data_IF_419445552279
#
_entry.id   IF_419445552279
#
_cell.length_a   1.000
_cell.length_b   1.000
_cell.length_c   1.000
_cell.angle_alpha   90.00
_cell.angle_beta   90.00
_cell.angle_gamma   90.00
#
_symmetry.space_group_name_H-M   'P 1'
#
loop_
_entity.id
_entity.type
_entity.pdbx_description
1 polymer ?
#
# COMPACT_ATOMS: atom_id res chain seq x y z
N UNK A 1 -16.12 6.04 2.50
CA UNK A 1 -14.90 6.41 2.86
C UNK A 1 -15.17 7.84 3.16
N UNK A 2 -15.84 8.88 2.28
CA UNK A 2 -16.19 10.34 2.18
C UNK A 2 -17.03 10.63 3.58
N UNK A 3 -18.22 9.53 4.15
CA UNK A 3 -18.63 10.33 5.34
C UNK A 3 -18.33 9.90 6.40
N UNK A 4 -16.94 9.28 6.68
CA UNK A 4 -15.92 9.11 7.96
C UNK A 4 -15.24 10.15 7.46
N UNK A 5 -14.82 10.66 6.50
CA UNK A 5 -14.07 11.59 5.85
C UNK A 5 -14.73 12.91 6.81
N UNK A 6 -16.35 13.33 6.18
CA UNK A 6 -17.01 14.41 6.78
C UNK A 6 -17.01 14.75 8.21
N UNK A 7 -17.36 13.74 8.95
CA UNK A 7 -17.32 13.49 10.59
C UNK A 7 -16.00 13.96 11.14
N UNK A 8 -14.95 13.12 10.17
CA UNK A 8 -13.74 13.62 11.08
C UNK A 8 -13.12 15.06 10.69
N UNK A 9 -13.49 15.77 9.57
CA UNK A 9 -13.13 17.37 9.15
C UNK A 9 -14.06 18.14 10.10
N UNK A 10 -15.36 17.84 10.55
CA UNK A 10 -16.48 18.30 11.36
C UNK A 10 -15.80 18.61 12.91
N UNK A 11 -14.54 17.63 12.98
CA UNK A 11 -13.85 18.37 14.30
C UNK A 11 -12.26 18.18 14.27
N UNK A 12 -11.96 19.38 15.22
CA UNK A 12 -11.17 20.08 15.24
C UNK A 12 -9.95 19.08 15.93
N UNK A 13 -10.62 18.41 16.87
CA UNK A 13 -9.51 17.67 18.22
C UNK A 13 -9.21 16.26 17.61
N UNK A 14 -9.46 16.23 16.55
CA UNK A 14 -8.90 14.13 15.79
C UNK A 14 -7.53 14.36 16.37
N UNK A 15 -7.41 13.70 17.41
CA UNK A 15 -5.91 12.84 18.12
C UNK A 15 -5.49 11.91 17.15
N UNK A 16 -6.09 11.03 16.83
CA UNK A 16 -5.53 9.74 16.43
C UNK A 16 -6.43 9.52 14.90
N UNK A 17 -5.67 9.13 13.93
CA UNK A 17 -6.28 9.10 12.57
C UNK A 17 -5.88 7.39 12.42
N UNK A 18 -6.90 6.42 12.33
CA UNK A 18 -6.82 5.12 11.79
C UNK A 18 -7.43 4.56 10.88
N UNK A 19 -6.45 4.19 9.98
CA UNK A 19 -6.93 3.80 8.52
C UNK A 19 -6.40 2.42 8.15
N UNK A 20 -6.82 1.46 7.78
CA UNK A 20 -6.27 -0.11 7.66
C UNK A 20 -4.80 0.08 7.11
N UNK A 21 -4.89 0.75 5.82
CA UNK A 21 -3.56 0.80 4.69
C UNK A 21 -3.07 2.70 4.41
N UNK A 22 -1.66 2.69 3.99
CA UNK A 22 -1.16 3.74 4.28
C UNK A 22 -2.17 4.31 2.76
N UNK A 23 -2.31 3.70 1.69
CA UNK A 23 -2.83 3.79 0.28
C UNK A 23 -4.05 4.42 0.49
N UNK A 24 -4.89 3.66 1.29
CA UNK A 24 -6.42 4.04 1.57
C UNK A 24 -6.22 5.68 2.06
N UNK A 25 -5.26 5.43 3.28
CA UNK A 25 -5.22 6.66 4.09
C UNK A 25 -4.99 8.32 2.85
N UNK A 26 -4.16 7.89 1.83
CA UNK A 26 -3.74 8.70 0.80
C UNK A 26 -5.26 9.00 -0.16
N UNK A 27 -5.75 8.16 -0.37
CA UNK A 27 -7.19 7.96 -0.75
C UNK A 27 -7.78 9.06 -0.08
N UNK A 28 -7.98 8.67 1.26
CA UNK A 28 -8.97 9.61 1.92
C UNK A 28 -8.74 11.22 1.96
N UNK A 29 -7.45 11.66 1.60
CA UNK A 29 -6.86 13.03 1.65
C UNK A 29 -7.38 13.33 0.19
N UNK A 30 -6.86 12.48 -1.11
CA UNK A 30 -7.61 12.86 -2.33
C UNK A 30 -8.88 13.24 -2.14
N UNK A 31 -9.44 12.37 -1.81
CA UNK A 31 -11.17 12.69 -1.89
C UNK A 31 -11.28 13.50 -0.65
N UNK A 32 -10.86 14.63 0.09
CA UNK A 32 -11.00 15.18 1.08
C UNK A 32 -10.79 16.51 0.03
N UNK A 33 -9.56 16.27 -0.82
CA UNK A 33 -9.19 17.53 -2.05
C UNK A 33 -10.47 17.80 -2.92
N UNK A 34 -10.54 16.72 -3.81
CA UNK A 34 -11.57 16.75 -4.80
C UNK A 34 -13.29 16.87 -4.10
N UNK A 35 -13.52 16.76 -2.96
CA UNK A 35 -15.21 16.93 -2.76
C UNK A 35 -15.01 18.35 -1.29
N UNK A 36 -13.63 18.97 -1.50
CA UNK A 36 -13.66 19.85 -0.44
C UNK A 36 -14.66 21.22 -0.27
N UNK A 37 -15.29 21.47 -1.41
CA UNK A 37 -16.26 22.60 -0.80
C UNK A 37 -17.53 21.69 -0.69
N UNK A 38 -17.93 21.14 -1.19
CA UNK A 38 -19.24 20.03 -0.72
C UNK A 38 -18.95 19.57 0.66
N UNK A 39 -17.87 18.93 1.11
CA UNK A 39 -17.47 19.13 2.56
C UNK A 39 -17.76 20.13 3.48
N UNK A 40 -16.63 21.00 3.24
CA UNK A 40 -17.45 22.35 4.19
C UNK A 40 -18.69 22.54 3.77
N UNK A 41 -18.95 22.99 3.21
CA UNK A 41 -20.46 23.44 2.53
C UNK A 41 -21.62 22.35 3.74
N UNK A 42 -21.34 21.55 3.69
CA UNK A 42 -22.32 20.41 4.68
C UNK A 42 -21.86 20.63 5.80
N UNK A 43 -20.21 20.77 6.26
CA UNK A 43 -20.28 21.35 7.74
C UNK A 43 -20.39 22.58 8.16
N UNK A 44 -20.85 23.47 7.13
CA UNK A 44 -21.40 24.97 7.37
C UNK A 44 -22.63 24.58 7.76
N UNK A 45 -23.32 24.03 6.81
CA UNK A 45 -25.23 24.01 6.85
C UNK A 45 -25.55 22.89 7.85
N UNK A 46 -24.97 22.16 8.51
CA UNK A 46 -25.09 20.59 8.75
C UNK A 46 -25.78 19.65 7.96
N UNK A 47 -26.06 20.07 6.60
CA UNK A 47 -26.78 19.18 5.94
C UNK A 47 -25.81 18.16 5.16
N UNK A 48 -25.91 16.75 5.25
CA UNK A 48 -25.57 15.58 4.45
C UNK A 48 -25.44 15.89 3.05
N UNK A 49 -24.45 15.50 2.53
CA UNK A 49 -24.50 15.63 0.95
C UNK A 49 -24.94 13.91 0.48
N UNK A 50 -25.80 14.74 -0.59
CA UNK A 50 -27.21 13.34 -0.90
C UNK A 50 -26.26 11.83 -2.14
N UNK A 51 -24.92 11.64 -1.00
CA UNK A 51 -24.41 10.42 -1.59
C UNK A 51 -24.46 9.17 -1.52
N UNK A 52 -24.25 8.39 -1.90
CA UNK A 52 -25.13 6.99 -2.37
C UNK A 52 -24.27 6.24 -1.38
N UNK A 53 -25.28 4.93 -0.61
CA UNK A 53 -24.80 4.11 0.51
C UNK A 53 -25.26 4.89 1.54
N UNK A 54 -25.45 5.58 2.02
CA UNK A 54 -26.08 6.04 3.22
C UNK A 54 -27.18 6.55 3.71
N UNK A 55 -28.20 6.45 2.76
CA UNK A 55 -29.90 6.37 2.67
C UNK A 55 -30.09 5.63 3.52
N UNK A 56 -29.73 4.23 3.60
CA UNK A 56 -30.23 3.28 5.44
C UNK A 56 -29.95 4.12 6.25
N UNK A 57 -28.95 5.00 6.79
CA UNK A 57 -28.42 5.41 7.90
C UNK A 57 -28.83 7.00 8.03
N UNK A 58 -29.16 7.25 6.82
CA UNK A 58 -29.18 9.15 6.81
C UNK A 58 -29.92 9.64 8.13
N UNK A 59 -31.45 8.76 7.97
CA UNK A 59 -32.46 9.30 9.06
C UNK A 59 -31.85 9.39 10.64
N UNK A 60 -30.77 8.44 11.06
CA UNK A 60 -30.14 8.35 11.86
C UNK A 60 -29.01 9.17 12.00
N UNK A 61 -27.93 9.43 11.00
CA UNK A 61 -26.67 10.64 11.18
C UNK A 61 -27.39 11.86 11.15
N UNK A 62 -28.39 12.29 10.31
CA UNK A 62 -28.56 13.62 9.84
C UNK A 62 -28.60 14.53 11.31
N UNK A 63 -29.61 14.40 12.53
CA UNK A 63 -29.50 14.47 13.91
C UNK A 63 -28.59 14.93 14.66
N UNK A 64 -27.57 14.06 14.39
CA UNK A 64 -26.20 13.68 14.83
C UNK A 64 -25.63 14.75 14.21
N UNK A 65 -25.48 15.60 13.22
CA UNK A 65 -24.52 16.54 12.37
C UNK A 65 -24.58 17.73 12.39
N UNK A 66 -25.09 18.69 13.36
CA UNK A 66 -25.37 20.06 13.61
C UNK A 66 -24.64 21.10 12.60
N UNK A 67 -25.06 21.91 12.41
CA UNK A 67 -24.08 23.26 11.61
C UNK A 67 -22.96 23.45 12.64
N UNK A 68 -22.03 23.42 11.76
CA UNK A 68 -20.38 24.02 12.15
C UNK A 68 -19.72 25.30 11.67
N UNK A 69 -20.64 26.33 11.40
CA UNK A 69 -19.80 27.31 10.93
C UNK A 69 -18.70 28.16 10.85
N UNK A 70 -18.34 28.03 12.12
CA UNK A 70 -16.98 28.36 12.77
C UNK A 70 -16.07 27.39 12.14
N UNK A 71 -16.09 26.26 12.28
CA UNK A 71 -15.06 25.00 11.78
C UNK A 71 -14.65 25.44 9.93
N UNK A 72 -16.07 25.44 9.50
CA UNK A 72 -16.30 25.69 7.66
C UNK A 72 -15.45 26.75 7.55
N UNK A 73 -15.25 27.97 8.79
CA UNK A 73 -14.78 29.01 8.51
C UNK A 73 -13.70 28.87 8.19
N UNK A 74 -12.54 27.91 9.18
CA UNK A 74 -11.48 27.64 9.83
C UNK A 74 -10.80 26.73 8.53
N UNK A 75 -11.77 26.01 8.05
CA UNK A 75 -11.28 24.77 6.90
C UNK A 75 -11.27 25.55 5.81
N UNK A 76 -12.22 27.06 5.18
CA UNK A 76 -11.71 27.69 4.25
C UNK A 76 -10.62 28.61 4.27
N UNK A 77 -10.40 28.72 5.56
CA UNK A 77 -9.23 29.56 5.57
C UNK A 77 -7.99 28.95 5.50
N UNK A 78 -7.78 27.49 5.67
CA UNK A 78 -6.52 26.62 5.57
C UNK A 78 -6.97 26.56 3.87
N UNK A 79 -7.71 25.98 3.28
CA UNK A 79 -7.87 25.67 2.08
C UNK A 79 -7.14 24.56 1.47
N UNK A 80 -7.41 23.96 0.01
CA UNK A 80 -6.72 22.77 -0.65
C UNK A 80 -5.00 22.76 -0.40
N UNK A 81 -4.48 23.14 0.14
CA UNK A 81 -3.17 22.93 0.37
C UNK A 81 -2.66 21.68 0.45
N UNK A 82 -3.06 20.63 -0.71
CA UNK A 82 -2.58 19.36 -0.91
C UNK A 82 -1.50 19.22 -1.35
N UNK A 83 -0.60 20.72 -1.72
CA UNK A 83 0.92 20.80 -2.65
C UNK A 83 1.83 21.13 -1.46
N UNK A 84 1.35 21.37 0.49
CA UNK A 84 2.08 21.98 1.26
C UNK A 84 2.22 20.50 2.61
N UNK A 85 3.24 20.99 2.85
CA UNK A 85 3.91 19.77 3.39
C UNK A 85 3.31 19.72 5.26
N UNK A 86 2.70 18.87 5.66
CA UNK A 86 1.80 18.64 6.91
C UNK A 86 0.40 19.57 6.84
N UNK A 87 -0.02 19.56 5.59
CA UNK A 87 -1.66 19.74 5.41
C UNK A 87 -2.76 19.33 6.59
N UNK A 88 -2.59 18.05 6.95
CA UNK A 88 -3.50 17.18 7.84
C UNK A 88 -3.14 17.41 9.45
N UNK A 89 -1.79 18.58 9.24
CA UNK A 89 -1.84 19.03 10.85
C UNK A 89 -2.42 20.81 11.23
N UNK A 90 -1.94 21.01 9.96
CA UNK A 90 -2.93 22.19 9.93
C UNK A 90 -4.83 22.10 9.78
N UNK A 91 -5.07 21.38 9.51
CA UNK A 91 -6.54 20.58 9.34
C UNK A 91 -6.90 20.32 11.25
N UNK A 92 -5.98 19.62 11.78
CA UNK A 92 -6.20 19.02 12.83
C UNK A 92 -4.94 19.15 13.90
N UNK A 93 -4.78 20.04 14.56
CA UNK A 93 -3.69 20.77 15.16
C UNK A 93 -3.60 20.00 15.81
N UNK A 94 -4.30 18.99 17.01
CA UNK A 94 -4.36 18.12 17.82
C UNK A 94 -3.50 16.96 17.11
N UNK A 95 -3.72 16.20 16.04
CA UNK A 95 -2.94 15.41 15.40
C UNK A 95 -1.52 14.72 15.93
N UNK A 96 -1.99 13.74 17.10
CA UNK A 96 -0.22 13.15 17.47
C UNK A 96 -0.03 12.16 16.39
N UNK A 97 -0.70 10.72 16.22
CA UNK A 97 -0.67 9.53 15.72
C UNK A 97 -1.40 9.39 14.33
N UNK A 98 -0.98 8.73 13.39
CA UNK A 98 -1.56 7.92 12.99
C UNK A 98 -1.29 6.53 12.55
N UNK A 99 -2.23 5.67 12.38
CA UNK A 99 -1.90 3.94 12.49
C UNK A 99 -2.95 3.63 11.57
N UNK A 100 -1.38 2.80 10.32
CA UNK A 100 -2.03 2.47 9.15
C UNK A 100 -1.02 1.13 9.48
N UNK A 101 -1.13 -0.10 8.14
CA UNK A 101 -0.09 -0.71 7.54
C UNK A 101 0.29 0.02 6.10
N UNK A 102 2.20 -0.36 6.46
CA UNK A 102 2.73 0.54 6.12
C UNK A 102 4.12 -0.61 5.73
N UNK A 103 3.83 -1.54 5.54
CA UNK A 103 4.64 -2.84 5.65
C UNK A 103 4.80 -3.53 4.00
N UNK A 104 5.51 -4.06 3.38
CA UNK A 104 5.76 -4.09 1.89
C UNK A 104 5.36 -3.67 1.07
N UNK A 105 4.14 -3.64 0.15
CA UNK A 105 3.64 -3.25 -0.83
C UNK A 105 3.21 -1.69 -0.44
N UNK A 106 2.64 -1.84 0.78
CA UNK A 106 2.06 -0.38 1.42
C UNK A 106 3.37 0.84 1.65
N UNK A 107 4.68 0.33 1.79
CA UNK A 107 5.26 1.65 1.77
C UNK A 107 5.69 2.28 0.90
N UNK A 108 5.23 1.87 -0.26
CA UNK A 108 5.24 2.95 -1.49
C UNK A 108 4.29 4.55 -0.77
N UNK A 109 3.59 4.52 -0.33
CA UNK A 109 2.40 5.24 0.29
C UNK A 109 2.74 5.90 1.14
N UNK A 110 4.12 5.87 1.75
CA UNK A 110 4.50 5.99 3.19
C UNK A 110 5.26 7.79 3.17
N UNK A 111 6.17 7.83 2.10
CA UNK A 111 6.55 9.14 1.72
C UNK A 111 5.47 10.05 1.59
N UNK A 112 4.50 9.96 0.84
CA UNK A 112 3.18 10.63 0.81
C UNK A 112 2.62 10.83 1.60
N UNK A 113 2.42 9.98 2.69
CA UNK A 113 1.49 10.19 3.98
C UNK A 113 2.82 10.84 4.74
N UNK A 114 3.71 10.66 4.72
CA UNK A 114 4.75 11.47 5.38
C UNK A 114 4.60 13.01 5.12
N UNK A 115 4.88 13.18 3.98
CA UNK A 115 4.28 14.59 3.33
C UNK A 115 3.08 15.57 3.95
N UNK A 116 2.00 14.54 3.99
CA UNK A 116 0.62 15.50 4.45
C UNK A 116 1.15 15.38 6.14
N UNK A 117 1.71 14.46 6.80
CA UNK A 117 1.82 14.60 8.12
C UNK A 117 2.29 15.70 9.19
N UNK A 118 3.69 15.67 8.16
CA UNK A 118 4.76 16.44 8.69
C UNK A 118 5.70 15.83 9.60
N UNK A 119 6.60 16.27 9.50
CA UNK A 119 7.69 16.22 11.19
C UNK A 119 7.46 15.01 12.17
N UNK A 120 6.48 15.65 12.82
CA UNK A 120 6.44 15.36 14.13
C UNK A 120 5.34 14.47 14.81
N UNK A 121 4.60 13.84 13.25
CA UNK A 121 3.13 12.88 13.75
C UNK A 121 4.07 11.52 13.49
N UNK A 122 3.28 10.57 14.81
CA UNK A 122 4.08 9.41 14.63
C UNK A 122 2.98 8.75 13.98
N UNK A 123 3.55 7.93 12.82
CA UNK A 123 3.00 6.77 11.71
C UNK A 123 3.45 5.69 12.60
N UNK A 124 2.31 4.74 12.87
CA UNK A 124 2.48 3.57 13.64
C UNK A 124 2.00 2.53 12.92
N UNK A 125 2.82 1.14 12.97
CA UNK A 125 1.87 0.14 12.22
C UNK A 125 1.29 -0.42 13.20
N UNK A 126 0.35 -0.85 12.47
CA UNK A 126 -1.70 -1.59 13.50
C UNK A 126 -0.60 -2.96 13.89
N UNK A 127 0.11 -3.39 13.34
CA UNK A 127 0.44 -5.10 13.74
C UNK A 127 0.41 -5.84 12.80
N UNK A 128 0.98 -7.40 12.80
CA UNK A 128 0.98 -8.14 11.98
C UNK A 128 -0.41 -9.20 11.93
N UNK A 129 -1.47 -9.25 11.53
CA UNK A 129 -2.31 -9.65 11.90
C UNK A 129 -3.17 -10.56 10.32
N UNK A 130 -3.40 -11.39 10.40
CA UNK A 130 -4.18 -12.33 9.02
C UNK A 130 -5.34 -12.50 9.10
N UNK A 131 -6.58 -13.42 8.18
CA UNK A 131 -8.19 -13.48 8.35
C UNK A 131 -7.88 -14.91 9.41
N UNK A 132 -6.64 -15.14 8.85
CA UNK A 132 -6.72 -17.00 9.77
C UNK A 132 -5.86 -16.46 11.33
N UNK A 133 -5.12 -15.38 11.65
CA UNK A 133 -4.92 -15.64 12.77
C UNK A 133 -3.97 -14.23 13.55
N UNK A 134 -4.03 -13.87 14.33
CA UNK A 134 -3.35 -12.70 14.97
C UNK A 134 -2.27 -12.83 15.64
N UNK A 135 -1.13 -12.47 15.19
CA UNK A 135 0.35 -12.75 15.04
C UNK A 135 1.27 -12.19 16.00
N UNK A 136 1.10 -10.73 15.53
CA UNK A 136 2.30 -9.88 16.03
C UNK A 136 2.07 -8.54 16.32
N UNK A 137 2.30 -7.94 17.56
CA UNK A 137 1.86 -6.28 17.55
C UNK A 137 3.47 -6.11 16.60
N UNK A 138 3.11 -4.15 16.42
CA UNK A 138 4.66 -3.43 16.10
C UNK A 138 5.23 -3.23 17.78
N UNK A 139 6.40 -3.50 17.30
CA UNK A 139 7.58 -3.47 18.01
C UNK A 139 8.41 -1.92 18.39
N UNK A 140 8.97 -1.71 17.63
CA UNK A 140 9.23 -0.29 17.20
C UNK A 140 8.74 0.73 17.20
N UNK A 141 7.87 1.93 17.62
CA UNK A 141 7.11 2.88 17.19
C UNK A 141 7.36 3.61 15.78
N UNK A 142 9.00 3.36 15.88
CA UNK A 142 9.65 4.38 14.89
C UNK A 142 9.90 3.07 13.21
N UNK A 143 9.93 2.02 13.76
CA UNK A 143 9.82 1.02 12.63
C UNK A 143 8.82 0.50 12.41
N UNK A 144 8.33 1.03 11.10
CA UNK A 144 7.22 0.62 10.44
C UNK A 144 7.08 -1.12 10.15
N UNK A 145 8.35 -1.93 9.95
CA UNK A 145 8.17 -2.98 9.47
C UNK A 145 8.46 -4.17 10.86
N UNK A 146 8.58 -3.62 11.77
CA UNK A 146 9.61 -4.42 12.64
C UNK A 146 8.47 -4.71 13.93
N UNK A 147 8.15 -6.18 14.27
CA UNK A 147 6.86 -7.00 15.06
C UNK A 147 7.73 -8.08 16.31
N UNK A 148 6.42 -7.81 16.79
CA UNK A 148 7.26 -9.22 18.09
C UNK A 148 5.97 -9.70 18.27
N UNK A 149 6.39 -11.33 18.08
CA UNK A 149 5.29 -12.37 18.16
C UNK A 149 4.52 -12.04 19.38
N UNK A 150 3.34 -12.18 19.05
CA UNK A 150 2.46 -11.94 20.58
C UNK A 150 1.21 -12.58 20.11
N UNK A 151 0.91 -13.78 19.54
CA UNK A 151 -0.04 -14.67 18.93
C UNK A 151 -0.27 -15.56 20.18
N UNK A 152 -1.60 -15.43 20.66
CA UNK A 152 -1.80 -16.69 21.60
C UNK A 152 -2.13 -18.11 20.60
N UNK A 153 -1.87 -18.37 19.82
CA UNK A 153 -1.86 -19.42 18.89
C UNK A 153 -0.27 -20.16 18.64
N UNK A 154 -0.38 -20.89 18.27
CA UNK A 154 1.02 -22.22 18.24
C UNK A 154 1.15 -21.32 16.79
N UNK A 155 2.68 -20.66 16.80
CA UNK A 155 3.11 -20.18 15.62
C UNK A 155 4.30 -21.13 16.16
N UNK A 156 4.92 -21.75 14.54
CA UNK A 156 5.61 -22.25 14.13
C UNK A 156 6.57 -22.01 12.48
N UNK A 157 7.34 -22.12 12.14
CA UNK A 157 8.30 -21.25 11.30
C UNK A 157 8.92 -22.71 10.17
N UNK A 158 8.48 -22.46 9.18
CA UNK A 158 8.80 -23.05 7.95
C UNK A 158 10.37 -22.20 7.32
N UNK A 159 11.68 -23.22 7.53
CA UNK A 159 12.42 -22.69 7.73
C UNK A 159 12.66 -22.34 5.46
N UNK A 160 12.64 -21.42 4.89
CA UNK A 160 12.46 -21.25 3.73
C UNK A 160 14.18 -21.81 2.30
N UNK A 161 14.70 -21.48 3.64
CA UNK A 161 16.30 -22.02 2.42
C UNK A 161 16.45 -24.00 2.54
N UNK A 162 15.97 -24.67 3.06
CA UNK A 162 15.61 -25.92 3.03
C UNK A 162 14.44 -26.60 2.40
N UNK A 163 14.41 -28.10 2.20
CA UNK A 163 13.08 -28.81 1.38
C UNK A 163 11.55 -28.20 1.77
N UNK A 164 10.88 -27.94 1.22
CA UNK A 164 9.59 -27.46 1.35
C UNK A 164 9.00 -28.54 1.97
N UNK A 165 8.84 -29.34 2.95
CA UNK A 165 8.34 -30.59 3.76
C UNK A 165 8.22 -29.93 4.72
N UNK A 166 7.49 -31.14 6.02
CA UNK A 166 7.04 -30.97 7.10
C UNK A 166 8.30 -30.92 8.28
N UNK A 167 9.32 -31.56 7.92
CA UNK A 167 10.67 -31.80 8.70
C UNK A 167 11.07 -30.31 8.58
N UNK A 168 11.01 -29.75 7.90
CA UNK A 168 11.71 -27.92 7.52
C UNK A 168 11.04 -26.88 8.35
N UNK A 169 9.61 -27.73 9.25
CA UNK A 169 9.55 -26.54 10.30
C UNK A 169 9.63 -26.71 11.29
N UNK A 170 10.23 -25.43 12.51
CA UNK A 170 11.13 -25.34 13.61
C UNK A 170 9.93 -24.61 14.19
N UNK A 171 10.47 -24.81 15.62
CA UNK A 171 9.50 -24.30 16.68
C UNK A 171 10.31 -23.01 16.92
N UNK A 172 9.66 -21.60 17.70
CA UNK A 172 10.14 -20.39 17.91
C UNK A 172 11.48 -20.38 18.62
N UNK A 173 12.16 -21.02 19.36
CA UNK A 173 12.99 -21.40 20.07
C UNK A 173 14.23 -21.90 18.60
N UNK A 174 13.95 -22.19 18.35
CA UNK A 174 14.82 -22.62 16.98
C UNK A 174 15.28 -22.05 15.58
N UNK A 175 14.62 -20.73 16.05
CA UNK A 175 14.83 -20.05 14.59
C UNK A 175 16.21 -19.14 14.72
N UNK A 176 17.09 -18.35 13.71
CA UNK A 176 18.08 -18.21 13.64
C UNK A 176 18.18 -16.62 12.92
N UNK A 177 18.38 -15.57 14.06
CA UNK A 177 18.70 -14.44 13.19
C UNK A 177 19.36 -13.91 12.39
N UNK A 178 18.46 -13.30 11.07
CA UNK A 178 18.69 -12.95 9.44
C UNK A 178 18.48 -14.35 8.81
N UNK A 179 17.77 -15.34 9.33
CA UNK A 179 16.98 -16.43 8.48
C UNK A 179 15.51 -15.92 8.38
N UNK A 180 15.50 -16.01 6.61
CA UNK A 180 14.02 -16.26 6.24
C UNK A 180 13.37 -17.53 6.91
N UNK A 181 11.88 -17.22 7.33
CA UNK A 181 10.96 -18.23 7.95
C UNK A 181 9.50 -18.00 7.05
N UNK A 182 8.66 -18.80 6.21
CA UNK A 182 7.62 -18.77 6.59
C UNK A 182 6.48 -19.34 8.01
N UNK A 183 5.42 -18.19 7.63
CA UNK A 183 4.98 -18.70 9.58
C UNK A 183 3.90 -19.28 9.25
N UNK A 184 3.99 -20.31 10.00
CA UNK A 184 2.78 -21.80 9.78
C UNK A 184 1.81 -21.50 10.96
N UNK A 185 0.90 -21.32 11.11
CA UNK A 185 -0.28 -21.06 12.52
C UNK A 185 -0.93 -22.90 12.81
N UNK A 186 -1.02 -22.96 14.34
CA UNK A 186 -2.13 -23.90 14.71
C UNK A 186 -2.82 -22.55 15.53
N UNK A 187 -4.28 -22.69 15.23
CA UNK A 187 -5.12 -21.92 15.92
C UNK A 187 -6.45 -22.64 16.58
N UNK A 188 -6.98 -22.05 17.69
CA UNK A 188 -7.94 -22.37 18.23
C UNK A 188 -9.42 -22.56 17.88
N UNK A 189 -9.37 -21.55 17.20
CA UNK A 189 -10.31 -22.06 15.67
C UNK A 189 -9.93 -23.10 14.39
N UNK A 190 -9.53 -24.15 14.95
CA UNK A 190 -9.04 -25.49 13.86
C UNK A 190 -8.53 -25.26 13.15
N UNK A 191 -7.17 -24.56 12.72
CA UNK A 191 -6.63 -24.44 11.68
C UNK A 191 -5.22 -25.26 12.26
N UNK A 192 -4.63 -26.40 11.53
CA UNK A 192 -3.48 -27.01 11.86
C UNK A 192 -2.78 -26.95 11.50
N UNK A 193 -1.35 -26.34 11.47
CA UNK A 193 -0.10 -26.61 10.93
C UNK A 193 -0.21 -26.04 9.38
N UNK A 194 -0.94 -24.33 9.74
CA UNK A 194 -2.11 -23.94 8.51
C UNK A 194 -0.71 -23.29 7.85
N UNK A 195 -0.12 -23.05 6.95
CA UNK A 195 0.42 -22.49 6.12
C UNK A 195 0.13 -20.65 5.30
N UNK A 196 0.29 -20.18 6.34
CA UNK A 196 -0.01 -18.67 6.06
C UNK A 196 0.57 -18.17 4.44
N UNK A 197 1.60 -18.68 4.49
CA UNK A 197 2.17 -18.02 2.85
C UNK A 197 2.98 -16.67 2.59
N UNK A 198 2.70 -16.10 4.14
CA UNK A 198 3.88 -15.15 4.54
C UNK A 198 5.06 -15.06 4.93
N UNK A 199 6.43 -14.68 4.38
CA UNK A 199 7.99 -15.08 4.87
C UNK A 199 7.80 -13.72 5.88
N UNK A 200 8.62 -14.20 6.71
CA UNK A 200 9.44 -13.37 7.69
C UNK A 200 11.19 -13.38 7.85
N UNK A 201 11.74 -12.12 8.10
CA UNK A 201 12.94 -12.32 8.20
C UNK A 201 13.23 -11.82 10.01
N UNK A 202 13.82 -13.05 10.50
CA UNK A 202 13.96 -12.90 12.41
C UNK A 202 14.73 -11.92 12.79
N UNK A 203 14.34 -11.00 13.41
CA UNK A 203 15.70 -9.73 13.56
C UNK A 203 16.20 -10.19 14.89
N UNK A 204 15.64 -10.31 15.60
CA UNK A 204 15.87 -10.84 17.11
C UNK A 204 15.13 -11.48 18.13
N UNK A 205 15.75 -11.08 19.19
CA UNK A 205 14.25 -11.75 19.99
C UNK A 205 14.51 -10.93 21.27
N UNK A 206 13.48 -10.29 22.13
CA UNK A 206 12.73 -9.22 22.83
C UNK A 206 13.61 -9.90 24.25
N UNK A 207 14.66 -8.72 24.70
CA UNK A 207 15.66 -8.98 25.69
C UNK A 207 14.92 -9.72 27.17
N UNK A 208 13.50 -9.20 27.02
CA UNK A 208 12.35 -9.85 28.75
C UNK A 208 12.14 -10.90 28.85
N UNK A 209 11.91 -11.40 27.52
CA UNK A 209 10.86 -12.30 27.54
C UNK A 209 11.74 -13.57 26.43
N UNK A 210 12.28 -13.22 25.54
CA UNK A 210 13.07 -14.22 24.30
C UNK A 210 11.87 -14.46 23.42
N UNK A 211 10.85 -13.26 23.30
CA UNK A 211 10.20 -13.57 21.92
C UNK A 211 10.82 -13.05 20.61
N UNK A 212 10.30 -13.99 19.89
CA UNK A 212 10.92 -13.45 18.20
C UNK A 212 10.46 -12.33 17.84
N UNK A 213 11.51 -11.44 17.38
CA UNK A 213 10.93 -10.12 16.58
C UNK A 213 11.38 -10.29 15.21
N UNK A 214 10.47 -10.23 14.21
CA UNK A 214 11.09 -10.52 12.79
C UNK A 214 10.53 -9.12 12.28
N UNK A 215 10.97 -8.76 10.74
CA UNK A 215 10.44 -7.95 9.72
C UNK A 215 9.43 -8.74 8.83
N UNK A 216 8.49 -8.20 8.09
CA UNK A 216 7.68 -8.90 7.13
C UNK A 216 8.90 -8.65 5.83
N UNK A 217 8.72 -10.13 5.01
CA UNK A 217 9.77 -10.24 4.03
C UNK A 217 9.16 -10.20 2.61
N UNK A 218 8.31 -10.96 2.51
CA UNK A 218 7.29 -11.22 1.11
C UNK A 218 6.29 -12.14 1.31
N UNK A 219 5.90 -12.08 0.49
CA UNK A 219 4.51 -13.37 0.56
C UNK A 219 4.74 -14.58 -1.02
N UNK A 220 4.77 -15.85 -0.17
CA UNK A 220 5.96 -17.02 -1.13
C UNK A 220 4.52 -17.23 -2.55
N UNK A 221 3.52 -16.80 -2.35
CA UNK A 221 2.35 -17.25 -3.64
C UNK A 221 2.60 -16.06 -4.47
N UNK A 222 2.95 -14.98 -4.42
CA UNK A 222 2.58 -14.55 -5.40
C UNK A 222 4.62 -14.27 -6.21
N UNK A 223 4.95 -15.43 -6.76
CA UNK A 223 5.99 -15.44 -8.05
C UNK A 223 5.92 -15.53 -9.36
N UNK A 224 5.66 -15.39 -10.24
CA UNK A 224 6.21 -15.82 -11.73
C UNK A 224 7.65 -15.85 -12.02
N UNK A 225 7.71 -16.92 -13.25
CA UNK A 225 8.74 -16.65 -13.77
C UNK A 225 9.28 -16.30 -14.93
N UNK A 226 10.38 -15.27 -14.72
CA UNK A 226 11.13 -14.45 -16.15
C UNK A 226 11.98 -14.40 -15.97
N UNK A 227 12.37 -14.61 -17.74
CA UNK A 227 13.80 -13.90 -18.02
C UNK A 227 14.92 -14.84 -17.60
N UNK A 228 14.47 -16.46 -17.18
CA UNK A 228 15.92 -17.31 -16.01
C UNK A 228 15.20 -17.36 -14.93
N UNK A 229 14.60 -16.51 -14.29
CA UNK A 229 14.54 -16.29 -12.75
C UNK A 229 13.32 -16.49 -12.15
N UNK A 230 12.95 -16.57 -10.58
CA UNK A 230 12.03 -16.06 -10.15
C UNK A 230 11.54 -14.56 -10.01
N UNK A 231 10.75 -14.13 -10.61
CA UNK A 231 10.21 -12.77 -10.22
C UNK A 231 8.97 -12.56 -9.02
N UNK A 232 9.72 -11.81 -8.09
CA UNK A 232 8.69 -11.72 -6.42
C UNK A 232 7.89 -10.68 -6.60
N UNK A 233 6.86 -10.45 -5.87
CA UNK A 233 6.44 -8.88 -5.34
C UNK A 233 7.71 -8.18 -4.92
N UNK A 234 8.54 -8.33 -3.72
CA UNK A 234 10.03 -7.61 -3.69
C UNK A 234 10.68 -7.17 -4.49
N UNK A 235 10.85 -8.20 -5.59
CA UNK A 235 11.66 -7.36 -6.51
C UNK A 235 10.90 -6.11 -7.59
N UNK A 236 9.53 -6.50 -7.77
CA UNK A 236 8.64 -5.70 -8.57
C UNK A 236 8.96 -4.32 -7.37
N UNK A 237 8.57 -4.30 -6.27
CA UNK A 237 8.34 -3.29 -5.49
C UNK A 237 9.68 -2.59 -5.07
N UNK A 238 10.86 -3.25 -5.12
CA UNK A 238 11.90 -3.11 -4.53
C UNK A 238 12.47 -1.90 -5.82
N UNK A 239 12.28 -2.49 -7.13
CA UNK A 239 12.65 -1.99 -8.64
C UNK A 239 12.03 -0.73 -9.05
N UNK A 240 10.90 -0.72 -8.22
CA UNK A 240 10.08 0.37 -8.64
C UNK A 240 10.47 1.80 -7.76
N UNK A 241 10.12 1.06 -6.79
CA UNK A 241 10.57 1.95 -5.85
C UNK A 241 12.34 2.99 -5.73
N UNK A 242 13.22 2.42 -6.73
CA UNK A 242 14.33 2.31 -6.70
C UNK A 242 14.51 3.48 -7.98
N UNK A 243 13.65 3.51 -8.61
CA UNK A 243 13.29 4.78 -9.83
C UNK A 243 12.85 6.06 -9.71
N UNK A 244 11.88 6.35 -8.23
CA UNK A 244 11.42 7.54 -7.86
C UNK A 244 12.04 8.33 -8.05
N UNK A 245 12.97 8.97 -8.06
CA UNK A 245 13.98 10.06 -8.15
C UNK A 245 13.87 10.15 -9.70
N UNK A 246 14.49 9.07 -10.47
CA UNK A 246 14.39 9.53 -12.15
C UNK A 246 13.02 10.07 -12.60
N UNK A 247 11.84 9.24 -12.25
CA UNK A 247 10.87 9.06 -12.58
C UNK A 247 9.77 10.53 -12.10
N UNK A 248 9.29 10.66 -10.96
CA UNK A 248 9.10 11.42 -9.78
C UNK A 248 8.28 10.18 -8.56
N UNK A 249 8.27 11.35 -7.97
CA UNK A 249 7.73 10.39 -6.55
C UNK A 249 6.27 9.56 -7.03
N UNK A 250 6.26 7.95 -6.30
CA UNK A 250 5.26 6.97 -6.89
C UNK A 250 4.41 7.01 -5.54
N UNK A 251 2.77 7.39 -5.87
CA UNK A 251 2.01 7.51 -5.13
C UNK A 251 1.59 5.68 -4.66
N UNK A 252 1.25 5.01 -5.93
CA UNK A 252 1.13 3.62 -6.06
C UNK A 252 1.09 2.70 -7.38
N UNK A 253 1.51 1.74 -7.48
CA UNK A 253 1.65 0.65 -8.57
C UNK A 253 0.95 -0.31 -8.47
N UNK A 254 0.68 -0.84 -9.74
CA UNK A 254 0.50 -2.59 -9.78
C UNK A 254 1.83 -2.61 -11.21
N UNK A 255 1.38 -3.76 -11.26
CA UNK A 255 2.77 -4.51 -12.88
C UNK A 255 1.92 -5.77 -13.59
N UNK A 256 2.07 -6.19 -14.46
CA UNK A 256 1.15 -7.05 -14.88
C UNK A 256 2.24 -7.62 -16.16
N UNK A 257 2.44 -8.94 -16.68
CA UNK A 257 3.30 -9.25 -17.55
C UNK A 257 2.61 -8.86 -18.92
N UNK A 258 2.69 -8.16 -19.87
CA UNK A 258 2.56 -7.88 -21.31
C UNK A 258 3.27 -8.80 -22.42
N UNK A 259 1.62 -9.42 -22.50
CA UNK A 259 2.54 -10.74 -23.82
C UNK A 259 2.34 -9.90 -24.96
N UNK A 260 1.34 -9.25 -25.34
CA UNK A 260 0.85 -8.40 -26.70
C UNK A 260 2.04 -8.21 -27.80
N UNK A 261 3.49 -7.88 -27.27
CA UNK A 261 4.53 -8.08 -28.13
C UNK A 261 5.36 -9.48 -28.85
N UNK A 262 4.54 -10.25 -28.07
CA UNK A 262 5.50 -11.93 -28.51
C UNK A 262 6.12 -12.40 -27.59
N UNK A 263 6.95 -11.20 -27.02
CA UNK A 263 7.96 -11.83 -25.93
C UNK A 263 7.35 -11.14 -24.44
N UNK A 264 7.35 -11.95 -23.62
CA UNK A 264 6.43 -11.27 -22.35
C UNK A 264 7.68 -10.62 -21.62
N UNK A 265 6.76 -8.95 -21.52
CA UNK A 265 7.40 -7.91 -20.96
C UNK A 265 6.66 -7.75 -19.57
N UNK A 266 7.90 -7.01 -18.87
CA UNK A 266 7.09 -6.97 -17.68
C UNK A 266 6.61 -4.93 -17.22
N UNK A 267 5.16 -4.73 -17.29
CA UNK A 267 4.69 -3.60 -17.94
C UNK A 267 4.26 -3.19 -16.59
N UNK A 268 4.75 -1.78 -16.04
CA UNK A 268 4.01 -1.20 -15.13
C UNK A 268 3.31 -0.45 -15.15
N UNK A 269 2.29 -0.44 -14.15
CA UNK A 269 1.32 0.77 -14.28
C UNK A 269 1.23 1.53 -12.92
N UNK A 270 1.71 3.17 -12.91
CA UNK A 270 2.29 3.88 -11.84
C UNK A 270 1.01 5.27 -12.03
N UNK A 271 1.12 5.73 -10.67
CA UNK A 271 0.23 6.83 -10.44
C UNK A 271 1.77 7.63 -9.70
N UNK A 272 1.76 9.12 -9.83
CA UNK A 272 3.17 9.56 -9.48
C UNK A 272 1.95 11.12 -8.85
N UNK A 273 3.43 11.69 -8.42
CA UNK A 273 2.99 12.53 -7.88
C UNK A 273 3.85 13.83 -8.43
N UNK A 274 2.92 15.15 -8.85
CA UNK A 274 3.30 16.27 -9.56
C UNK A 274 3.87 16.10 -11.03
N UNK A 275 4.52 16.66 -11.36
CA UNK A 275 5.18 16.43 -12.37
C UNK A 275 6.27 15.43 -12.85
N UNK A 276 6.40 14.69 -14.02
CA UNK A 276 7.42 13.60 -14.56
C UNK A 276 9.00 14.64 -14.09
N UNK A 277 9.71 14.09 -13.48
CA UNK A 277 11.25 14.63 -13.82
C UNK A 277 11.70 14.59 -15.33
N UNK A 278 12.19 15.55 -15.92
CA UNK A 278 12.97 15.85 -17.30
C UNK A 278 13.47 14.45 -17.97
N UNK A 279 14.14 13.74 -17.15
CA UNK A 279 14.78 12.84 -17.03
C UNK A 279 13.78 10.96 -17.25
N UNK A 280 12.45 11.42 -16.90
CA UNK A 280 11.48 9.95 -16.96
C UNK A 280 12.31 9.32 -18.11
N UNK A 281 12.26 9.44 -19.01
CA UNK A 281 12.37 8.43 -20.49
C UNK A 281 13.56 7.86 -19.78
N UNK A 282 14.48 7.70 -19.23
CA UNK A 282 15.48 6.83 -19.02
C UNK A 282 14.63 5.92 -17.67
N UNK A 283 14.08 6.04 -16.80
CA UNK A 283 13.40 5.75 -15.70
C UNK A 283 13.16 4.12 -16.26
N UNK A 284 12.44 3.14 -17.41
CA UNK A 284 12.79 1.87 -17.41
C UNK A 284 14.09 1.25 -17.92
N UNK A 285 14.79 1.98 -18.43
CA UNK A 285 16.22 1.37 -18.41
C UNK A 285 16.89 1.37 -16.60
N UNK A 286 16.60 2.59 -15.98
CA UNK A 286 16.97 2.19 -14.55
C UNK A 286 16.30 0.82 -14.07
N UNK A 287 14.91 0.80 -14.25
CA UNK A 287 14.16 0.19 -13.79
C UNK A 287 14.63 -1.37 -14.01
N UNK A 288 14.74 -2.01 -15.23
CA UNK A 288 15.70 -3.03 -15.83
C UNK A 288 16.76 -3.05 -14.97
N UNK A 289 18.01 -2.37 -15.04
CA UNK A 289 18.96 -2.53 -14.16
C UNK A 289 19.03 -2.88 -12.99
N UNK A 290 17.85 -2.67 -12.20
CA UNK A 290 17.74 -2.81 -11.10
C UNK A 290 17.05 -4.13 -10.72
N UNK A 291 16.04 -4.57 -11.60
CA UNK A 291 15.69 -5.81 -11.73
C UNK A 291 16.54 -6.79 -11.43
N UNK A 292 17.35 -6.83 -12.84
CA UNK A 292 18.82 -7.24 -12.81
C UNK A 292 19.72 -7.69 -11.47
N UNK A 293 19.92 -6.51 -11.06
CA UNK A 293 20.77 -6.12 -9.81
C UNK A 293 19.86 -7.06 -8.58
N UNK A 294 18.59 -7.15 -8.16
CA UNK A 294 17.64 -7.70 -7.17
C UNK A 294 18.00 -9.25 -7.48
N UNK A 295 18.33 -9.85 -8.89
CA UNK A 295 17.76 -11.06 -8.57
C UNK A 295 19.13 -11.04 -9.94
N UNK A 296 19.87 -12.22 -9.22
CA UNK A 296 21.14 -12.74 -10.16
C UNK A 296 20.98 -14.10 -11.18
N UNK A 297 19.38 -14.35 -11.04
CA UNK A 297 19.29 -15.11 -12.31
C UNK A 297 18.49 -14.57 -13.25
N UNK A 298 18.28 -13.47 -13.16
CA UNK A 298 17.97 -12.94 -14.44
C UNK A 298 18.65 -12.36 -15.61
N UNK A 299 18.73 -12.78 -16.86
CA UNK A 299 19.47 -12.84 -17.92
C UNK A 299 19.16 -11.10 -18.54
N UNK A 300 20.50 -10.42 -18.19
CA UNK A 300 19.89 -9.17 -18.72
C UNK A 300 19.75 -8.84 -20.21
N UNK A 301 20.02 -9.79 -21.06
CA UNK A 301 19.81 -9.78 -22.40
C UNK A 301 18.59 -10.62 -22.79
N UNK A 302 18.03 -11.45 -21.91
CA UNK A 302 16.68 -12.01 -21.82
C UNK A 302 15.56 -11.48 -21.57
N UNK A 303 15.68 -10.29 -20.46
CA UNK A 303 14.62 -9.84 -20.30
C UNK A 303 14.40 -8.46 -20.73
N UNK A 304 13.50 -8.20 -21.16
CA UNK A 304 13.05 -6.83 -21.99
C UNK A 304 13.57 -5.86 -20.81
N UNK A 305 13.27 -4.31 -21.84
CA UNK A 305 13.49 -3.29 -20.95
C UNK A 305 12.05 -3.26 -20.54
N UNK A 306 11.53 -3.24 -19.27
CA UNK A 306 10.00 -3.35 -18.59
C UNK A 306 9.19 -1.51 -19.20
N UNK A 307 7.90 -1.72 -19.91
CA UNK A 307 7.47 -0.12 -19.84
C UNK A 307 7.02 0.03 -18.35
N UNK A 308 6.77 1.27 -18.54
CA UNK A 308 6.23 2.19 -17.32
C UNK A 308 5.11 3.33 -18.04
N UNK A 309 3.73 2.90 -17.54
CA UNK A 309 2.54 3.10 -17.85
C UNK A 309 2.05 4.21 -17.05
N UNK A 310 1.98 5.62 -17.07
CA UNK A 310 1.59 6.55 -16.43
C UNK A 310 0.03 6.96 -15.88
N UNK A 311 -0.17 6.37 -15.23
CA UNK A 311 -2.05 6.24 -15.05
C UNK A 311 -1.80 7.68 -14.72
N UNK A 312 -3.83 8.10 -14.97
CA UNK A 312 -4.42 9.39 -13.98
C UNK A 312 -4.33 9.39 -12.87
N UNK A 313 -4.03 10.97 -12.87
CA UNK A 313 -4.31 10.82 -10.49
C UNK A 313 -5.82 10.35 -10.58
N UNK A 314 -6.00 9.57 -9.47
CA UNK A 314 -7.03 9.25 -8.66
C UNK A 314 -7.75 7.80 -9.52
N UNK A 315 -6.66 6.63 -10.21
CA UNK A 315 -6.97 5.88 -10.95
C UNK A 315 -7.41 4.64 -9.80
N UNK A 316 -6.25 4.94 -9.38
CA UNK A 316 -6.01 3.39 -7.97
C UNK A 316 -7.44 3.49 -6.78
N UNK A 317 -7.72 4.40 -6.56
CA UNK A 317 -9.16 4.91 -5.98
C UNK A 317 -9.96 4.97 -6.28
N UNK A 318 -10.50 4.85 -7.60
CA UNK A 318 -11.45 4.30 -8.63
C UNK A 318 -11.89 2.79 -8.26
N UNK A 319 -10.24 2.35 -8.98
CA UNK A 319 -10.03 0.65 -9.46
C UNK A 319 -10.61 -0.03 -7.67
N UNK A 320 -10.35 0.91 -6.65
CA UNK A 320 -10.50 -0.04 -5.40
C UNK A 320 -12.30 0.21 -5.54
N UNK A 321 -12.71 1.27 -5.81
CA UNK A 321 -14.35 1.50 -5.70
C UNK A 321 -14.27 0.28 -6.81
N UNK A 322 -14.21 0.33 -7.66
CA UNK A 322 -14.86 -0.34 -8.83
C UNK A 322 -14.87 -2.25 -8.59
N UNK A 323 -13.38 -2.73 -7.56
CA UNK A 323 -14.21 -4.12 -6.68
C UNK A 323 -14.77 -4.47 -5.85
N UNK A 324 -14.96 -2.89 -4.97
CA UNK A 324 -15.49 -3.08 -4.35
C UNK A 324 -17.28 -3.12 -4.65
N UNK A 325 -18.02 -2.53 -6.08
CA UNK A 325 -18.52 -2.57 -6.21
C UNK A 325 -18.87 -3.98 -7.15
N UNK A 326 -17.79 -4.67 -8.22
CA UNK A 326 -17.54 -5.57 -8.33
C UNK A 326 -18.00 -7.29 -7.87
N UNK A 327 -17.57 -7.35 -6.38
CA UNK A 327 -17.05 -7.70 -5.66
C UNK A 327 -17.82 -8.16 -4.29
N UNK A 328 -18.78 -7.18 -3.88
CA UNK A 328 -20.02 -7.02 -2.67
C UNK A 328 -18.58 -6.97 -1.33
N UNK A 329 -17.53 -6.13 -1.95
CA UNK A 329 -16.26 -6.90 -0.68
C UNK A 329 -16.18 -5.32 0.39
N UNK A 330 -15.92 -5.62 1.41
CA UNK A 330 -15.78 -4.18 2.62
C UNK A 330 -15.10 -3.36 2.30
N UNK A 331 -15.21 -2.12 2.31
CA UNK A 331 -14.96 -0.86 1.38
C UNK A 331 -13.60 -0.63 2.10
N UNK A 332 -13.02 -1.03 3.32
CA UNK A 332 -11.60 -1.30 3.76
C UNK A 332 -10.83 -1.95 3.20
N UNK A 333 -11.24 -3.44 2.67
CA UNK A 333 -10.39 -4.50 2.47
C UNK A 333 -9.90 -4.17 1.07
N UNK A 334 -10.59 -4.12 0.19
CA UNK A 334 -9.83 -3.43 -1.49
C UNK A 334 -8.60 -3.40 -1.41
N UNK A 335 -7.60 -3.94 -2.11
CA UNK A 335 -6.16 -3.73 -1.99
C UNK A 335 -6.08 -3.96 -3.84
N UNK A 336 -4.80 -3.07 -4.28
CA UNK A 336 -4.38 -3.17 -5.61
C UNK A 336 -3.42 -4.32 -5.26
N UNK A 337 -3.01 -5.57 -6.22
CA UNK A 337 -2.43 -6.13 -6.60
C UNK A 337 -1.33 -5.95 -6.93
N UNK A 338 0.43 -6.50 -6.38
CA UNK A 338 1.48 -5.55 -7.00
C UNK A 338 1.76 -6.36 -8.16
N UNK A 339 1.23 -7.68 -8.66
CA UNK A 339 1.10 -8.12 -10.07
C UNK A 339 -0.21 -8.90 -10.36
N UNK A 340 -0.73 -7.98 -11.55
CA UNK A 340 -2.05 -8.20 -11.55
C UNK A 340 -2.35 -9.32 -13.19
N UNK A 341 -2.88 -10.07 -12.40
CA UNK A 341 -2.94 -11.45 -13.41
C UNK A 341 -4.75 -10.84 -13.76
N UNK A 342 -5.79 -10.27 -13.41
CA UNK A 342 -7.14 -10.23 -13.72
C UNK A 342 -7.26 -9.64 -15.04
N UNK A 343 -7.65 -10.25 -16.40
CA UNK A 343 -7.53 -9.23 -17.29
C UNK A 343 -8.64 -8.13 -17.84
N UNK A 344 -9.79 -8.34 -16.70
CA UNK A 344 -10.33 -7.44 -16.79
C UNK A 344 -10.03 -6.23 -15.56
N UNK A 345 -9.50 -6.21 -14.83
CA UNK A 345 -8.92 -4.77 -14.17
C UNK A 345 -7.93 -4.30 -15.13
N UNK A 346 -6.69 -5.36 -15.43
CA UNK A 346 -5.74 -5.07 -16.44
C UNK A 346 -6.85 -3.55 -17.71
N UNK A 347 -7.59 -4.64 -18.09
CA UNK A 347 -8.42 -3.58 -19.12
C UNK A 347 -8.60 -2.41 -19.09
N UNK A 348 -9.50 -2.30 -17.77
CA UNK A 348 -9.91 -1.12 -16.92
C UNK A 348 -8.63 -0.31 -16.28
N UNK A 349 -7.71 -0.79 -15.97
CA UNK A 349 -6.70 0.18 -15.47
C UNK A 349 -5.95 1.04 -17.01
N UNK A 350 -5.67 -0.25 -17.98
CA UNK A 350 -5.35 0.57 -19.61
C UNK A 350 -5.91 1.67 -20.29
N UNK A 351 -7.08 1.96 -20.09
CA UNK A 351 -8.04 2.81 -20.44
C UNK A 351 -7.91 4.18 -19.94
N UNK A 352 -6.91 4.14 -18.74
CA UNK A 352 -6.85 5.27 -18.03
C UNK A 352 -5.25 5.34 -18.05
N UNK A 353 -4.70 5.12 -19.12
CA UNK A 353 -2.78 5.71 -19.16
C UNK A 353 -3.29 6.78 -19.47
N UNK A 354 -2.14 7.33 -19.46
CA UNK A 354 -2.23 8.83 -19.56
C UNK A 354 -0.89 9.01 -20.46
N UNK A 355 -0.18 8.24 -20.54
CA UNK A 355 1.64 8.24 -20.92
C UNK A 355 1.96 6.76 -20.78
N UNK A 356 3.01 6.56 -21.46
CA UNK A 356 3.63 5.16 -22.05
C UNK A 356 5.28 5.97 -21.73
N UNK A 357 6.21 5.05 -21.21
CA UNK A 357 7.59 5.44 -20.93
C UNK A 357 8.52 3.94 -21.35
N UNK A 358 8.91 3.94 -22.68
CA UNK A 358 9.31 2.28 -22.75
C UNK A 358 10.80 2.63 -23.71
N UNK A 359 11.07 1.48 -24.64
CA UNK A 359 12.05 1.67 -25.24
C UNK A 359 11.66 0.77 -26.39
N UNK A 360 11.41 1.26 -27.70
CA UNK A 360 11.19 0.82 -29.08
C UNK A 360 11.63 0.14 -29.54
N UNK A 361 11.07 -1.08 -30.34
CA UNK A 361 12.03 -1.68 -31.13
C UNK A 361 12.88 -1.69 -31.49
N UNK A 362 13.35 -0.50 -31.80
CA UNK A 362 14.70 -0.08 -32.23
C UNK A 362 15.59 0.59 -31.25
N UNK A 363 15.06 0.61 -30.01
CA UNK A 363 16.14 0.89 -29.29
C UNK A 363 16.02 2.64 -28.42
N UNK A 364 14.97 3.15 -29.48
CA UNK A 364 14.57 4.59 -28.98
C UNK A 364 14.10 4.66 -27.72
N UNK A 365 14.29 5.66 -27.16
CA UNK A 365 12.88 5.80 -26.06
C UNK A 365 11.32 6.19 -26.38
N UNK A 366 10.89 5.86 -26.45
CA UNK A 366 9.39 6.11 -26.51
C UNK A 366 9.09 7.03 -25.48
N UNK A 367 8.72 8.28 -25.73
CA UNK A 367 7.34 9.39 -25.45
C UNK A 367 6.47 9.90 -26.14
N UNK A 368 5.46 9.03 -26.25
CA UNK A 368 4.45 9.45 -26.23
C UNK A 368 3.17 9.71 -24.87
#
# INVERSE_FOLDING_TARGET
MLTHTLFALAHSEVETICILFATSAVDMIRYMEEEWDTLITSIETGELPPWEGIQHVREYLQPHFPPRQNRAAQLRVIGKATDQPGWLVRIWPMLKTTISICSGVFSVAVPKLRFYLGPNIQLRSLGFATSEAQIATAYDPSDLNLFKATSRDIIEYLDVDKEDNASSIVPPWLIEVGKHYEIVCTTQDGLWRYRIGDVVEIAGFDPTDGTPIFRYFERRNVVTWMAGGILTERHVTAAILAVQDTLAPIAEFTAFIDSCSGVPTLAYLVEVHGELCPEAAKAPVRLHKELCRLNEEFDPQRMRIPTIRVLEPGTFGGYRQWRIEMNDSGAGQAKVPVLMWDDAAREWMLARVRRELGVDSNGGVVQD
#
